data_IF_080315828551
#
_entry.id   IF_080315828551
#
_cell.length_a   1.000
_cell.length_b   1.000
_cell.length_c   1.000
_cell.angle_alpha   90.00
_cell.angle_beta   90.00
_cell.angle_gamma   90.00
#
_symmetry.space_group_name_H-M   'P 1'
#
loop_
_entity.id
_entity.type
_entity.pdbx_description
1 polymer ?
#
# COMPACT_ATOMS: atom_id res chain seq x y z
N UNK A 1 18.50 1.09 -4.47
CA UNK A 1 16.84 0.30 -4.21
C UNK A 1 16.06 1.98 -3.65
N UNK A 2 15.15 1.81 -4.17
CA UNK A 2 13.86 3.11 -4.09
C UNK A 2 13.81 3.44 -2.27
N UNK A 3 13.42 4.67 -1.83
CA UNK A 3 13.36 4.96 -0.96
C UNK A 3 12.10 3.49 -0.13
N UNK A 4 11.02 3.28 -0.83
CA UNK A 4 10.23 2.01 -0.34
C UNK A 4 10.69 0.62 0.06
N UNK A 5 11.63 0.24 -0.82
CA UNK A 5 12.30 -0.73 -0.89
C UNK A 5 13.32 -0.87 0.74
N UNK A 6 13.81 -0.05 0.83
CA UNK A 6 14.57 0.13 2.22
C UNK A 6 13.68 0.17 2.94
N UNK A 7 12.63 0.95 3.34
CA UNK A 7 11.56 1.32 4.54
C UNK A 7 10.84 -0.43 4.82
N UNK A 8 10.53 -0.96 3.19
CA UNK A 8 10.09 -2.44 3.65
C UNK A 8 10.60 -3.44 4.05
N UNK A 9 11.92 -3.30 3.71
CA UNK A 9 13.28 -4.11 4.51
C UNK A 9 13.26 -3.61 6.38
N UNK A 10 13.26 -2.52 6.59
CA UNK A 10 13.39 -2.63 8.19
C UNK A 10 11.81 -2.60 8.90
N UNK A 11 11.20 -3.05 7.99
CA UNK A 11 9.66 -3.37 8.88
C UNK A 11 9.42 -5.30 8.26
N UNK A 12 10.38 -5.58 7.62
CA UNK A 12 10.16 -6.79 7.71
C UNK A 12 9.22 -7.15 6.79
N UNK A 13 8.74 -6.57 5.69
CA UNK A 13 7.77 -6.66 5.08
C UNK A 13 8.18 -6.28 3.69
N UNK A 14 7.76 -8.00 2.96
CA UNK A 14 7.99 -7.95 1.49
C UNK A 14 6.45 -7.74 0.67
N UNK A 15 6.77 -7.00 -0.42
CA UNK A 15 5.93 -6.05 -1.38
C UNK A 15 5.97 -6.69 -2.83
N UNK A 16 4.76 -6.73 -3.79
CA UNK A 16 5.29 -6.85 -4.91
C UNK A 16 4.72 -6.23 -5.76
N UNK A 17 4.93 -5.51 -6.81
CA UNK A 17 4.76 -4.03 -7.92
C UNK A 17 3.46 -4.59 -8.75
N UNK A 18 2.70 -4.60 -8.89
CA UNK A 18 1.91 -5.24 -9.94
C UNK A 18 0.99 -4.37 -11.01
N UNK A 19 0.55 -4.20 -12.05
CA UNK A 19 -0.56 -3.67 -12.55
C UNK A 19 -1.58 -4.18 -12.16
N UNK A 20 -2.58 -3.16 -10.99
CA UNK A 20 -3.71 -3.52 -10.70
C UNK A 20 -5.20 -3.22 -12.02
N UNK A 21 -5.48 -4.32 -12.50
CA UNK A 21 -6.55 -4.21 -13.62
C UNK A 21 -7.80 -3.70 -12.93
N UNK A 22 -8.10 -3.55 -12.33
CA UNK A 22 -9.67 -3.14 -11.27
C UNK A 22 -9.61 -1.45 -11.04
N UNK A 23 -10.68 -0.88 -11.36
CA UNK A 23 -11.42 0.20 -11.28
C UNK A 23 -10.92 0.86 -9.36
N UNK A 24 -9.89 1.46 -9.50
CA UNK A 24 -9.67 2.20 -8.10
C UNK A 24 -9.92 3.62 -8.00
N UNK A 25 -10.07 4.21 -7.21
CA UNK A 25 -10.10 5.91 -7.09
C UNK A 25 -8.88 6.58 -7.78
N UNK A 26 -7.14 6.03 -7.25
CA UNK A 26 -6.42 6.08 -8.03
C UNK A 26 -6.30 6.31 -9.68
N UNK A 27 -7.47 5.98 -10.22
CA UNK A 27 -7.91 6.24 -11.83
C UNK A 27 -7.68 7.82 -11.92
N UNK A 28 -8.78 7.96 -10.99
CA UNK A 28 -9.38 9.48 -11.17
C UNK A 28 -7.98 10.60 -10.90
N UNK A 29 -7.26 10.19 -9.68
CA UNK A 29 -6.42 10.94 -8.82
C UNK A 29 -4.79 11.13 -9.70
N UNK A 30 -4.72 10.13 -10.49
CA UNK A 30 -3.85 10.07 -11.33
C UNK A 30 -4.16 10.84 -13.08
N UNK A 31 -5.67 11.19 -12.78
CA UNK A 31 -6.06 12.01 -14.62
C UNK A 31 -5.76 13.76 -13.85
N UNK A 32 -5.96 13.38 -12.69
CA UNK A 32 -5.98 15.05 -12.16
C UNK A 32 -4.33 15.25 -11.81
N UNK A 33 -3.07 13.94 -12.49
CA UNK A 33 -2.07 14.41 -12.00
C UNK A 33 -1.54 14.50 -10.76
N UNK A 34 -2.37 13.71 -9.55
CA UNK A 34 -1.41 13.10 -8.31
C UNK A 34 -0.81 12.01 -8.38
N UNK A 35 0.11 11.77 -7.80
CA UNK A 35 0.61 10.18 -7.83
C UNK A 35 0.06 9.50 -6.43
N UNK A 36 -0.57 8.21 -6.89
CA UNK A 36 -1.22 7.41 -6.36
C UNK A 36 -1.10 6.40 -6.58
N UNK A 37 -1.16 5.49 -5.58
CA UNK A 37 -0.91 3.66 -5.27
C UNK A 37 -1.72 3.11 -4.68
N UNK A 38 -2.53 1.99 -5.34
CA UNK A 38 -3.08 1.31 -4.31
C UNK A 38 -2.29 0.41 -3.48
N UNK A 39 -2.77 -0.02 -2.17
CA UNK A 39 -1.97 -0.82 -1.30
C UNK A 39 -2.87 -1.29 -0.20
N UNK A 40 -2.73 -2.49 0.12
CA UNK A 40 -3.79 -3.18 1.40
C UNK A 40 -2.67 -3.94 1.99
N UNK A 41 -2.31 -4.45 2.94
CA UNK A 41 -1.68 -5.17 3.99
C UNK A 41 -1.98 -6.45 4.07
N UNK A 42 -2.74 -6.91 3.40
CA UNK A 42 -3.50 -8.04 3.30
C UNK A 42 -2.58 -9.29 3.48
N UNK A 43 -1.26 -9.15 3.71
CA UNK A 43 -0.37 -10.72 3.31
C UNK A 43 -0.93 -12.06 3.85
N UNK A 44 -0.50 -13.01 3.31
CA UNK A 44 -1.21 -14.41 3.42
C UNK A 44 -2.83 -14.88 3.62
N UNK A 45 -3.56 -14.07 2.96
CA UNK A 45 -4.81 -13.73 2.86
C UNK A 45 -5.41 -14.22 1.39
N UNK A 46 -5.87 -14.77 1.10
CA UNK A 46 -6.34 -15.26 0.04
C UNK A 46 -7.18 -14.15 -0.92
N UNK A 47 -7.39 -14.00 -2.33
CA UNK A 47 -8.01 -13.18 -2.70
C UNK A 47 -9.42 -13.65 -3.16
N UNK A 48 -10.28 -12.90 -1.59
CA UNK A 48 -12.01 -13.43 -2.07
C UNK A 48 -12.54 -11.74 -2.09
N UNK A 49 -11.94 -10.97 -2.83
CA UNK A 49 -12.80 -9.50 -3.28
C UNK A 49 -14.24 -10.18 -3.88
N UNK A 50 -15.33 -9.64 -3.44
CA UNK A 50 -16.36 -10.06 -4.03
C UNK A 50 -16.90 -11.73 -4.15
N UNK A 51 -16.37 -12.40 -3.36
CA UNK A 51 -16.52 -13.85 -3.54
C UNK A 51 -17.00 -14.44 -1.87
N UNK A 52 -18.06 -15.50 -1.98
CA UNK A 52 -18.59 -15.98 -1.35
C UNK A 52 -17.66 -16.20 0.15
N UNK A 53 -17.89 -15.82 1.66
CA UNK A 53 -17.23 -16.07 2.45
C UNK A 53 -15.69 -14.88 2.50
N UNK A 54 -15.93 -13.77 1.82
CA UNK A 54 -15.27 -12.93 2.01
C UNK A 54 -14.63 -12.71 3.32
N UNK A 55 -12.97 -12.73 4.12
CA UNK A 55 -12.98 -12.35 5.11
C UNK A 55 -11.05 -12.06 5.21
N UNK A 56 -10.48 -11.63 6.27
CA UNK A 56 -9.27 -11.43 6.65
C UNK A 56 -9.22 -11.90 8.40
N UNK A 57 -8.04 -12.22 8.06
CA UNK A 57 -7.87 -13.32 9.85
C UNK A 57 -7.38 -11.74 10.76
N UNK A 58 -7.79 -11.54 11.94
CA UNK A 58 -7.25 -10.52 12.73
C UNK A 58 -5.98 -10.16 13.30
N UNK A 59 -5.42 -11.27 12.95
CA UNK A 59 -3.59 -10.57 13.29
C UNK A 59 -3.45 -10.10 11.87
N UNK A 60 -4.29 -10.56 10.83
CA UNK A 60 -3.29 -9.69 9.57
C UNK A 60 -4.02 -8.28 9.38
N UNK A 61 -5.27 -8.24 9.92
CA UNK A 61 -5.60 -6.51 10.08
C UNK A 61 -5.33 -5.92 10.63
N UNK A 62 -4.94 -6.18 12.18
CA UNK A 62 -4.27 -5.48 13.46
C UNK A 62 -2.58 -5.37 12.95
N UNK A 63 -1.81 -6.55 12.42
CA UNK A 63 -0.69 -5.75 11.58
C UNK A 63 -0.69 -4.78 10.77
N UNK A 64 -1.47 -4.56 9.71
CA UNK A 64 -2.07 -4.16 8.55
C UNK A 64 -1.96 -2.31 9.43
N UNK A 65 -2.63 -2.20 10.82
CA UNK A 65 -2.96 -1.06 11.32
C UNK A 65 -1.33 -0.28 12.03
N UNK A 66 -0.39 -1.44 12.40
CA UNK A 66 0.91 -0.88 12.61
C UNK A 66 1.49 -0.57 11.34
N UNK A 67 1.51 -1.28 10.33
CA UNK A 67 2.14 -0.73 8.90
C UNK A 67 1.32 0.76 8.72
N UNK A 68 0.33 0.55 8.49
CA UNK A 68 0.33 2.44 8.13
C UNK A 68 0.46 3.29 9.47
N UNK A 69 0.32 2.97 10.67
CA UNK A 69 1.37 4.05 11.63
C UNK A 69 2.15 4.68 11.40
N UNK A 70 3.32 3.96 10.29
CA UNK A 70 4.60 3.80 10.15
C UNK A 70 4.87 4.15 8.72
N UNK A 71 3.32 4.22 7.81
CA UNK A 71 3.84 4.27 6.45
C UNK A 71 3.55 5.64 6.52
N UNK A 72 2.11 5.67 7.00
CA UNK A 72 1.32 7.55 6.84
C UNK A 72 2.09 8.70 7.10
N UNK A 73 3.22 8.41 8.32
CA UNK A 73 4.22 9.43 8.75
C UNK A 73 5.76 9.16 8.01
N UNK A 74 5.86 8.46 7.31
CA UNK A 74 6.95 8.59 6.60
C UNK A 74 6.76 9.31 5.10
N UNK A 75 5.27 8.69 4.57
CA UNK A 75 4.63 9.87 3.92
C UNK A 75 4.82 11.32 3.76
N UNK A 76 4.11 11.74 4.95
CA UNK A 76 3.82 12.63 5.02
C UNK A 76 5.23 13.76 5.02
N UNK A 77 6.30 12.70 5.72
CA UNK A 77 7.80 13.22 6.08
C UNK A 77 8.46 13.52 4.65
N UNK A 78 8.26 13.14 4.04
CA UNK A 78 9.05 13.53 2.57
C UNK A 78 9.13 14.95 1.88
N UNK A 79 11.25 14.36 2.49
CA UNK A 79 11.80 15.56 1.71
C UNK A 79 10.84 15.85 0.65
N UNK A 80 10.66 17.23 0.10
CA UNK A 80 10.03 17.82 -1.12
C UNK A 80 11.35 17.73 -2.50
N UNK A 81 10.54 16.85 -3.01
CA UNK A 81 11.28 16.90 -4.25
C UNK A 81 11.22 18.31 -4.97
N UNK A 82 12.44 18.46 -4.73
CA UNK A 82 13.13 20.02 -6.07
C UNK A 82 13.02 19.94 -7.48
N UNK A 83 12.02 20.33 -7.54
CA UNK A 83 11.54 20.08 -8.90
C UNK A 83 12.69 20.85 -10.04
N UNK A 84 12.96 20.09 -10.97
CA UNK A 84 13.84 20.46 -11.70
C UNK A 84 13.30 21.79 -12.77
#
# INVERSE_FOLDING_TARGET
MSKLDTWATHINCKYETEIFIGATDSRYLRELGYRSIGFSPMNNTPILLHDHNEYIDESVFLRGIEIYEKLIPNLANVEAENEP
#
